data_IF_854992732539
#
_entry.id   IF_854992732539
#
_cell.length_a   1.000
_cell.length_b   1.000
_cell.length_c   1.000
_cell.angle_alpha   90.00
_cell.angle_beta   90.00
_cell.angle_gamma   90.00
#
_symmetry.space_group_name_H-M   'P 1'
#
loop_
_entity.id
_entity.type
_entity.pdbx_description
1 polymer ?
#
# COMPACT_ATOMS: atom_id res chain seq x y z
N UNK A 1 24.44 -37.26 22.12
CA UNK A 1 24.32 -35.43 21.48
C UNK A 1 23.30 -35.63 22.65
N UNK A 2 23.33 -34.78 23.50
CA UNK A 2 22.00 -34.10 24.34
C UNK A 2 20.88 -33.36 23.44
N UNK A 3 19.35 -33.41 23.89
CA UNK A 3 18.72 -32.49 23.45
C UNK A 3 18.04 -31.78 24.24
N UNK A 4 18.74 -30.54 24.04
CA UNK A 4 18.07 -29.49 25.23
C UNK A 4 16.58 -29.51 25.39
N UNK A 5 15.61 -29.56 26.19
CA UNK A 5 14.48 -29.63 26.02
C UNK A 5 14.14 -27.88 26.65
N UNK A 6 13.90 -26.63 25.96
CA UNK A 6 13.87 -25.05 25.94
C UNK A 6 12.49 -25.29 26.76
N UNK A 7 12.08 -25.35 28.28
CA UNK A 7 10.59 -25.22 28.36
C UNK A 7 10.48 -23.79 28.48
N UNK A 8 9.60 -22.98 27.59
CA UNK A 8 9.42 -21.47 27.21
C UNK A 8 8.17 -21.43 28.09
N UNK A 9 8.87 -20.64 29.43
CA UNK A 9 7.45 -20.43 30.81
C UNK A 9 6.34 -19.58 30.33
N UNK A 10 6.21 -18.64 29.52
CA UNK A 10 5.66 -17.63 29.01
C UNK A 10 5.18 -17.50 27.99
N UNK A 11 4.43 -16.81 26.96
CA UNK A 11 4.05 -16.15 26.03
C UNK A 11 4.49 -14.94 26.02
N UNK A 12 4.77 -14.37 26.96
CA UNK A 12 4.65 -12.82 27.11
C UNK A 12 6.91 -13.15 26.78
N UNK A 13 7.30 -13.93 26.78
CA UNK A 13 8.99 -13.69 26.85
C UNK A 13 9.51 -14.17 25.33
N UNK A 14 7.87 -14.37 24.20
CA UNK A 14 8.34 -14.60 23.00
C UNK A 14 8.05 -13.05 22.14
N UNK A 15 7.18 -12.36 23.10
CA UNK A 15 6.81 -10.76 22.32
C UNK A 15 8.44 -9.76 22.74
N UNK A 16 8.96 -10.15 23.97
CA UNK A 16 10.19 -9.19 24.14
C UNK A 16 11.57 -9.96 23.19
N UNK A 17 11.27 -10.88 22.92
CA UNK A 17 12.38 -11.80 21.87
C UNK A 17 12.38 -11.31 20.51
N UNK A 18 11.28 -11.48 19.88
CA UNK A 18 10.58 -10.99 18.70
C UNK A 18 11.35 -9.30 18.42
N UNK A 19 10.94 -8.65 19.30
CA UNK A 19 11.26 -7.31 19.40
C UNK A 19 12.85 -6.87 19.32
N UNK A 20 13.55 -7.45 20.01
CA UNK A 20 15.33 -7.08 20.29
C UNK A 20 15.55 -7.81 18.80
N UNK A 21 15.05 -8.15 18.11
CA UNK A 21 15.58 -8.81 16.32
C UNK A 21 16.48 -10.05 16.65
N UNK A 22 16.64 -10.82 17.97
CA UNK A 22 16.92 -11.86 17.55
C UNK A 22 16.57 -13.25 17.19
N UNK A 23 15.49 -13.48 16.74
CA UNK A 23 15.04 -14.83 16.23
C UNK A 23 14.81 -14.94 14.92
N UNK A 24 15.83 -16.27 14.98
CA UNK A 24 15.83 -16.69 13.57
C UNK A 24 14.53 -17.80 13.66
N UNK A 25 13.95 -17.53 12.48
CA UNK A 25 12.67 -17.99 12.59
C UNK A 25 12.66 -19.84 12.60
N UNK A 26 11.53 -20.18 14.44
CA UNK A 26 11.26 -21.46 14.30
C UNK A 26 10.29 -21.71 13.41
N UNK A 27 10.87 -22.97 12.41
CA UNK A 27 10.27 -23.74 12.05
C UNK A 27 9.44 -24.82 13.18
N UNK A 28 8.12 -23.90 12.94
CA UNK A 28 6.77 -25.13 14.17
C UNK A 28 6.26 -25.79 12.63
N UNK A 29 6.03 -27.32 13.43
CA UNK A 29 4.79 -28.09 12.95
C UNK A 29 3.31 -27.69 13.57
N UNK A 30 2.62 -27.37 12.92
CA UNK A 30 0.98 -28.00 13.32
C UNK A 30 0.09 -27.63 14.74
N UNK A 31 0.52 -26.57 15.48
CA UNK A 31 0.09 -25.36 16.40
C UNK A 31 -0.53 -24.27 15.75
N UNK A 32 -1.91 -24.47 15.59
CA UNK A 32 -2.13 -22.81 15.30
C UNK A 32 -2.79 -22.24 16.81
N UNK A 33 -2.12 -21.49 17.23
CA UNK A 33 -2.76 -20.51 18.21
C UNK A 33 -3.37 -19.66 17.98
N UNK A 34 -4.15 -19.50 18.74
CA UNK A 34 -5.54 -18.68 18.45
C UNK A 34 -5.22 -17.19 19.59
N UNK A 35 -4.65 -16.61 19.34
CA UNK A 35 -4.20 -14.85 20.07
C UNK A 35 -5.52 -14.43 20.34
N UNK A 36 -5.97 -14.26 21.63
CA UNK A 36 -7.22 -13.30 21.81
C UNK A 36 -6.65 -12.02 21.39
N UNK A 37 -7.68 -11.43 20.67
CA UNK A 37 -7.70 -9.65 20.25
C UNK A 37 -7.23 -8.74 22.23
N UNK A 38 -7.65 -9.74 23.00
CA UNK A 38 -7.51 -8.87 24.36
C UNK A 38 -5.87 -8.68 25.35
N UNK A 39 -5.54 -9.84 24.83
CA UNK A 39 -3.68 -9.86 24.90
C UNK A 39 -3.25 -9.12 23.98
N UNK A 40 -3.53 -8.65 22.99
CA UNK A 40 -2.98 -7.85 22.10
C UNK A 40 -2.83 -6.73 22.83
N UNK A 41 -4.06 -6.44 22.98
CA UNK A 41 -4.76 -5.10 23.87
C UNK A 41 -3.83 -4.65 24.33
N UNK A 42 -3.36 -5.61 25.25
CA UNK A 42 -3.03 -5.44 27.07
C UNK A 42 -1.09 -5.32 26.62
N UNK A 43 -0.59 -6.16 25.71
CA UNK A 43 0.69 -6.06 24.98
C UNK A 43 0.61 -4.82 25.46
N UNK A 44 0.01 -4.26 24.08
CA UNK A 44 0.26 -2.50 23.42
C UNK A 44 -0.08 -1.62 24.51
N UNK A 45 -0.91 -1.71 25.72
CA UNK A 45 -1.11 -0.54 26.78
C UNK A 45 0.49 -1.03 27.50
N UNK A 46 0.77 -1.79 27.82
CA UNK A 46 1.80 -1.54 28.47
C UNK A 46 3.35 -1.21 27.87
N UNK A 47 3.07 -1.66 26.51
CA UNK A 47 3.92 -1.17 25.86
C UNK A 47 4.24 0.41 25.47
N UNK A 48 2.75 1.00 25.23
CA UNK A 48 2.93 2.58 25.12
C UNK A 48 2.84 3.43 26.94
N UNK A 49 2.40 2.02 27.83
CA UNK A 49 2.84 2.84 29.59
C UNK A 49 4.45 2.92 29.55
N UNK A 50 5.32 1.29 29.05
CA UNK A 50 6.43 1.95 29.25
C UNK A 50 7.17 2.55 28.62
N UNK A 51 6.93 2.98 27.24
CA UNK A 51 7.32 4.15 26.71
C UNK A 51 6.88 5.83 27.15
N UNK A 52 6.03 5.94 27.51
CA UNK A 52 5.58 6.97 28.40
C UNK A 52 6.45 7.52 29.56
N UNK A 53 6.49 6.49 29.95
CA UNK A 53 7.30 6.64 31.75
C UNK A 53 8.76 7.32 31.07
N UNK A 54 9.50 6.51 29.85
CA UNK A 54 11.10 6.95 30.04
C UNK A 54 11.07 8.23 29.19
N UNK A 55 9.68 8.44 28.49
CA UNK A 55 9.81 9.78 27.74
C UNK A 55 9.55 11.40 28.72
N UNK A 56 8.70 10.32 29.78
CA UNK A 56 8.55 11.52 31.35
C UNK A 56 9.55 12.27 31.90
N UNK A 57 10.25 10.14 32.30
CA UNK A 57 11.62 10.84 33.09
C UNK A 57 12.45 11.23 32.74
N UNK A 58 12.70 11.58 30.95
CA UNK A 58 14.20 12.41 30.56
C UNK A 58 13.37 13.98 30.37
N UNK A 59 11.78 13.83 30.24
CA UNK A 59 11.47 15.82 30.08
C UNK A 59 11.83 16.18 31.36
N UNK A 60 11.72 15.43 32.47
CA UNK A 60 11.40 16.22 33.73
C UNK A 60 13.53 16.35 34.46
N UNK A 61 14.20 15.94 34.16
CA UNK A 61 15.81 16.00 33.97
C UNK A 61 16.07 16.87 33.43
N UNK A 62 15.65 18.28 32.41
CA UNK A 62 15.63 18.75 31.46
C UNK A 62 15.62 20.26 31.78
N UNK A 63 14.46 20.62 32.93
CA UNK A 63 13.94 21.79 33.45
C UNK A 63 12.81 22.45 32.64
N UNK A 64 12.11 21.68 31.90
CA UNK A 64 11.63 22.12 30.90
C UNK A 64 9.99 22.34 31.92
N UNK A 65 9.97 23.49 32.28
CA UNK A 65 9.09 24.50 33.12
C UNK A 65 7.57 23.95 32.61
N UNK A 66 7.18 23.34 31.25
CA UNK A 66 6.00 23.27 31.01
C UNK A 66 6.20 21.96 29.70
N UNK A 67 5.59 21.25 30.77
CA UNK A 67 5.90 19.51 29.67
C UNK A 67 4.79 19.60 28.50
N UNK A 68 3.83 19.92 28.77
CA UNK A 68 2.47 20.28 27.75
C UNK A 68 3.07 20.48 26.17
N UNK A 69 4.02 21.37 26.51
CA UNK A 69 4.79 22.15 24.92
C UNK A 69 5.24 20.72 24.32
N UNK A 70 5.80 20.43 25.14
CA UNK A 70 6.32 18.58 24.13
C UNK A 70 5.41 17.65 23.92
N UNK A 71 4.18 17.25 24.71
CA UNK A 71 3.47 16.70 24.61
C UNK A 71 2.25 17.21 22.90
N UNK A 72 2.15 18.43 22.79
CA UNK A 72 1.74 19.24 22.30
C UNK A 72 2.73 19.11 20.48
N UNK A 73 3.69 19.13 20.83
CA UNK A 73 4.89 19.40 19.77
C UNK A 73 4.72 17.81 19.09
N UNK A 74 4.71 17.22 20.19
CA UNK A 74 4.24 15.56 19.55
C UNK A 74 3.68 15.25 18.95
N UNK A 75 2.63 15.54 19.31
CA UNK A 75 0.84 15.95 18.88
C UNK A 75 0.98 16.25 17.35
N UNK A 76 1.39 17.61 17.22
CA UNK A 76 1.57 18.24 15.81
C UNK A 76 2.60 17.09 14.44
N UNK A 77 3.32 16.48 15.27
CA UNK A 77 4.10 15.34 14.29
C UNK A 77 3.20 14.26 14.29
N UNK A 78 2.56 13.96 14.72
CA UNK A 78 1.44 12.77 14.75
C UNK A 78 0.37 12.85 13.57
N UNK A 79 0.02 14.36 13.66
CA UNK A 79 -1.02 14.71 12.78
C UNK A 79 -0.27 15.08 11.50
N UNK A 80 0.82 15.09 11.44
CA UNK A 80 1.32 15.35 9.81
C UNK A 80 1.81 14.43 9.65
N UNK A 81 1.90 12.56 9.83
CA UNK A 81 1.57 11.54 9.81
C UNK A 81 0.67 10.88 8.38
N UNK A 82 -0.27 11.79 8.31
CA UNK A 82 -1.31 11.50 7.37
C UNK A 82 -1.35 12.72 6.23
N UNK A 83 0.20 12.33 5.76
CA UNK A 83 -0.17 13.01 4.28
C UNK A 83 -1.29 13.01 3.12
N UNK A 84 -1.36 13.50 2.18
CA UNK A 84 -2.67 13.56 1.02
C UNK A 84 -2.51 12.12 0.60
N UNK A 85 -1.65 11.56 0.48
CA UNK A 85 -1.30 10.63 -0.24
C UNK A 85 -1.05 8.96 0.37
N UNK A 86 -2.49 8.64 1.11
CA UNK A 86 -2.56 7.40 1.49
C UNK A 86 -3.21 6.55 0.57
N UNK A 87 -3.10 6.34 -0.60
CA UNK A 87 -3.20 5.67 -1.57
C UNK A 87 -1.63 5.04 -1.93
N UNK A 88 -1.66 3.88 -2.08
CA UNK A 88 -0.37 3.16 -2.36
C UNK A 88 -1.14 2.80 -4.19
N UNK A 89 0.33 3.01 -5.05
CA UNK A 89 0.11 2.83 -6.60
C UNK A 89 0.94 1.60 -6.89
N UNK A 90 0.46 0.58 -6.95
CA UNK A 90 1.31 -0.31 -7.74
C UNK A 90 1.46 -0.78 -8.92
N UNK A 91 2.58 -0.38 -9.56
CA UNK A 91 2.81 -0.26 -11.52
C UNK A 91 3.15 -1.91 -11.49
N UNK A 92 1.89 -2.30 -12.66
CA UNK A 92 1.43 -3.64 -13.05
C UNK A 92 2.67 -3.71 -14.62
N UNK A 93 2.20 -2.84 -14.90
CA UNK A 93 3.17 -3.09 -16.56
C UNK A 93 3.15 -2.00 -17.60
N UNK A 94 3.89 -1.64 -18.61
CA UNK A 94 4.72 -0.38 -18.88
C UNK A 94 4.06 -1.03 -20.20
N UNK A 95 3.67 -0.58 -21.57
CA UNK A 95 3.93 -1.18 -22.84
C UNK A 95 3.97 0.53 -23.72
N UNK A 96 4.91 0.25 -24.38
CA UNK A 96 5.33 1.28 -25.59
C UNK A 96 4.56 1.67 -26.95
N UNK A 97 3.83 2.40 -27.44
CA UNK A 97 3.81 2.29 -28.73
C UNK A 97 4.55 1.55 -29.89
N UNK A 98 4.49 1.63 -31.08
CA UNK A 98 5.40 0.89 -31.58
C UNK A 98 6.34 1.96 -32.35
N UNK A 99 5.96 2.72 -32.54
CA UNK A 99 7.35 4.05 -32.37
C UNK A 99 8.04 4.81 -31.47
N UNK A 100 7.59 4.48 -30.14
CA UNK A 100 7.87 4.61 -29.32
C UNK A 100 7.25 5.99 -28.60
N UNK A 101 7.25 6.47 -29.21
CA UNK A 101 6.28 8.04 -28.77
C UNK A 101 5.41 8.19 -27.63
N UNK A 102 4.67 7.04 -27.51
CA UNK A 102 3.89 7.06 -26.34
C UNK A 102 4.08 5.98 -25.23
N UNK A 103 4.27 5.88 -24.01
CA UNK A 103 4.02 4.82 -22.92
C UNK A 103 3.04 4.68 -22.44
N UNK A 104 2.27 3.62 -22.59
CA UNK A 104 0.87 3.17 -21.86
C UNK A 104 1.16 2.61 -20.32
N UNK A 105 0.90 3.17 -19.61
CA UNK A 105 0.98 2.45 -18.05
C UNK A 105 0.01 1.33 -17.86
N UNK A 106 -0.25 0.29 -17.00
CA UNK A 106 -0.82 0.26 -16.37
C UNK A 106 -0.70 -0.33 -14.75
N UNK A 107 -1.79 0.73 -13.53
CA UNK A 107 -1.07 0.40 -12.30
C UNK A 107 -2.89 -0.09 -11.42
N UNK A 108 -2.13 -0.40 -10.37
CA UNK A 108 -3.63 -0.46 -9.23
C UNK A 108 -3.48 0.80 -8.00
N UNK A 109 -4.74 1.14 -8.21
CA UNK A 109 -4.43 2.35 -6.83
C UNK A 109 -5.07 1.28 -6.10
N UNK A 110 -4.88 1.31 -4.50
CA UNK A 110 -5.43 1.25 -3.45
C UNK A 110 -5.68 2.47 -2.38
N UNK A 111 -6.71 3.33 -1.90
CA UNK A 111 -7.00 3.88 -1.34
C UNK A 111 -7.29 3.85 0.10
N UNK A 112 -6.77 2.31 0.43
CA UNK A 112 -7.13 1.64 2.15
C UNK A 112 -8.71 0.60 2.57
N UNK A 113 -8.60 0.57 3.69
CA UNK A 113 -9.87 -0.54 3.77
C UNK A 113 -11.19 -0.43 3.55
N UNK A 114 -11.68 0.52 3.16
CA UNK A 114 -12.77 0.84 2.51
C UNK A 114 -13.32 1.11 1.15
N UNK A 115 -11.81 1.24 0.19
CA UNK A 115 -12.37 1.73 -1.32
C UNK A 115 -11.88 0.73 -2.29
N UNK A 116 -12.80 0.08 -2.88
CA UNK A 116 -12.12 -0.96 -3.66
C UNK A 116 -11.00 -0.86 -4.61
N UNK A 117 -10.09 -1.58 -4.88
CA UNK A 117 -9.14 -1.43 -5.70
C UNK A 117 -9.17 -0.77 -7.16
N UNK A 118 -8.72 0.27 -8.10
CA UNK A 118 -9.00 0.43 -8.94
C UNK A 118 -7.89 0.50 -10.14
N UNK A 119 -7.97 -0.04 -11.64
CA UNK A 119 -7.52 -1.05 -12.27
C UNK A 119 -7.46 0.55 -13.29
N UNK A 120 -6.14 1.28 -13.65
CA UNK A 120 -6.00 2.12 -14.13
C UNK A 120 -4.63 2.31 -15.07
N UNK A 121 -5.37 2.82 -16.29
CA UNK A 121 -4.60 3.06 -17.50
C UNK A 121 -4.42 4.41 -17.98
N UNK A 122 -3.16 4.91 -17.54
CA UNK A 122 -2.46 5.98 -18.13
C UNK A 122 -1.66 6.26 -19.43
N UNK A 123 -2.00 7.15 -19.59
CA UNK A 123 -0.95 7.23 -21.32
C UNK A 123 0.10 8.44 -21.08
N UNK A 124 1.33 8.85 -21.25
CA UNK A 124 1.89 9.81 -21.26
C UNK A 124 3.19 9.76 -22.93
N UNK A 125 3.74 10.61 -22.92
CA UNK A 125 4.38 10.84 -23.85
C UNK A 125 6.21 10.21 -23.17
N UNK A 126 6.55 9.37 -24.18
CA UNK A 126 8.10 8.92 -23.40
C UNK A 126 8.86 9.49 -22.71
N UNK A 127 8.93 10.72 -22.88
CA UNK A 127 10.20 11.59 -22.06
C UNK A 127 9.39 12.20 -20.89
N UNK A 128 8.30 12.05 -21.24
CA UNK A 128 7.52 12.68 -19.62
C UNK A 128 7.98 11.14 -18.11
N UNK A 129 7.95 11.58 -17.21
CA UNK A 129 7.76 10.62 -16.26
C UNK A 129 6.29 9.91 -16.36
N UNK A 130 6.57 8.98 -15.17
CA UNK A 130 5.23 8.50 -14.98
C UNK A 130 4.96 9.38 -13.54
N UNK A 131 3.42 9.64 -13.61
CA UNK A 131 3.21 10.21 -12.36
C UNK A 131 1.80 9.50 -12.11
N UNK A 132 1.46 8.66 -11.22
CA UNK A 132 0.01 8.31 -11.00
C UNK A 132 -0.44 9.10 -10.72
N UNK A 133 -0.32 10.19 -10.03
CA UNK A 133 -1.95 11.46 -9.76
C UNK A 133 -1.93 12.55 -10.70
N UNK A 134 -1.11 12.14 -12.10
CA UNK A 134 -1.72 13.45 -12.60
C UNK A 134 -2.89 12.71 -13.49
N UNK A 135 -3.96 12.66 -13.39
CA UNK A 135 -5.63 12.68 -13.91
C UNK A 135 -5.64 12.21 -15.07
N UNK A 136 -4.83 13.51 -15.76
CA UNK A 136 -5.62 13.69 -16.83
C UNK A 136 -4.71 12.79 -18.19
N UNK A 137 -4.03 12.45 -17.71
CA UNK A 137 -2.75 11.00 -18.70
C UNK A 137 -3.89 9.36 -18.12
N UNK A 138 -5.08 9.82 -17.60
CA UNK A 138 -6.03 8.30 -17.08
C UNK A 138 -6.78 8.38 -18.51
N UNK A 139 -6.80 6.99 -19.24
CA UNK A 139 -7.94 6.92 -20.18
C UNK A 139 -8.76 6.05 -19.94
N UNK A 140 -8.06 4.78 -18.72
CA UNK A 140 -9.07 4.26 -18.39
C UNK A 140 -9.20 4.01 -17.23
N UNK A 141 -10.22 3.75 -16.53
CA UNK A 141 -10.40 3.56 -14.84
C UNK A 141 -11.58 1.94 -14.45
N UNK A 142 -11.30 0.75 -13.86
CA UNK A 142 -12.16 0.17 -13.33
C UNK A 142 -12.06 -0.21 -12.15
N UNK A 143 -13.29 -0.58 -11.45
CA UNK A 143 -13.36 -1.12 -10.21
C UNK A 143 -12.94 -2.53 -10.18
N UNK A 144 -12.08 -2.97 -9.35
CA UNK A 144 -11.64 -4.66 -8.74
C UNK A 144 -10.40 -4.92 -9.34
N UNK A 145 -10.16 -5.92 -8.99
CA UNK A 145 -8.67 -6.88 -9.96
C UNK A 145 -9.21 -7.91 -10.79
N UNK A 146 -9.40 -6.56 -12.14
CA UNK A 146 -9.47 -7.20 -13.69
C UNK A 146 -8.51 -7.09 -14.29
N UNK A 147 -8.69 -8.48 -15.03
CA UNK A 147 -7.78 -8.63 -16.48
C UNK A 147 -8.10 -7.66 -17.79
N UNK A 148 -6.53 -6.59 -17.62
CA UNK A 148 -7.38 -6.15 -18.83
C UNK A 148 -5.84 -6.46 -20.05
N UNK A 149 -6.33 -6.82 -21.36
CA UNK A 149 -5.53 -6.86 -22.57
C UNK A 149 -5.24 -5.84 -23.50
N UNK A 150 -4.19 -5.25 -23.43
CA UNK A 150 -3.94 -4.05 -24.28
C UNK A 150 -3.01 -4.55 -25.43
N UNK A 151 -3.40 -3.75 -26.63
CA UNK A 151 -3.08 -3.82 -27.76
C UNK A 151 -2.82 -2.33 -28.67
N UNK A 152 -1.81 -2.45 -28.97
CA UNK A 152 -1.30 -0.50 -29.99
C UNK A 152 -1.48 -1.39 -31.71
N UNK A 153 -2.34 -1.09 -32.54
CA UNK A 153 -2.80 -1.40 -33.42
C UNK A 153 -1.98 0.12 -34.44
N UNK A 154 -1.82 0.72 -34.16
CA UNK A 154 -0.95 1.49 -34.83
C UNK A 154 0.14 3.04 -34.14
N UNK A 155 0.55 3.64 -34.11
CA UNK A 155 1.91 4.63 -33.68
C UNK A 155 0.54 5.33 -32.91
N UNK A 156 -0.61 5.45 -33.13
CA UNK A 156 -1.45 6.47 -32.83
C UNK A 156 -3.20 5.64 -32.60
N UNK A 157 -3.29 4.55 -32.20
CA UNK A 157 -4.29 3.57 -32.39
C UNK A 157 -4.46 2.59 -31.26
N UNK A 158 -4.74 3.16 -30.03
CA UNK A 158 -4.79 1.70 -29.02
C UNK A 158 -6.26 0.93 -28.86
N UNK A 159 -6.02 -0.10 -28.69
CA UNK A 159 -7.39 -1.11 -28.32
C UNK A 159 -7.23 -1.48 -26.67
N UNK A 160 -8.67 -1.49 -26.26
CA UNK A 160 -8.34 -2.08 -24.36
C UNK A 160 -9.47 -3.25 -24.77
N UNK A 161 -8.41 -4.09 -24.08
CA UNK A 161 -10.09 -5.30 -23.94
C UNK A 161 -10.50 -5.69 -22.57
N UNK A 162 -11.30 -5.68 -22.08
CA UNK A 162 -11.53 -5.48 -20.71
C UNK A 162 -13.08 -6.59 -20.26
N UNK A 163 -13.10 -7.50 -19.57
CA UNK A 163 -13.84 -8.48 -19.15
C UNK A 163 -15.36 -7.29 -18.82
N UNK A 164 -16.49 -8.30 -19.22
CA UNK A 164 -17.79 -7.44 -18.95
C UNK A 164 -17.73 -7.31 -16.85
N UNK A 165 -18.51 -6.51 -16.87
CA UNK A 165 -18.25 -5.55 -15.41
C UNK A 165 -19.88 -5.02 -15.17
N UNK A 166 -20.37 -4.89 -13.67
CA UNK A 166 -21.62 -4.32 -13.49
C UNK A 166 -20.85 -2.68 -13.53
N UNK A 167 -19.72 -2.60 -13.00
CA UNK A 167 -19.28 -0.98 -13.12
C UNK A 167 -19.52 -0.36 -14.41
N UNK A 168 -19.96 0.60 -14.40
CA UNK A 168 -19.43 1.51 -15.41
C UNK A 168 -17.81 2.09 -15.87
N UNK A 169 -16.76 1.78 -16.65
CA UNK A 169 -16.11 2.29 -16.30
C UNK A 169 -16.04 3.73 -16.97
N UNK A 170 -14.86 4.65 -16.56
CA UNK A 170 -14.23 5.91 -16.99
C UNK A 170 -13.43 5.62 -18.23
N UNK A 171 -13.39 6.11 -19.35
CA UNK A 171 -13.11 6.50 -20.82
C UNK A 171 -12.96 7.41 -21.19
N UNK A 172 -11.86 7.19 -22.23
CA UNK A 172 -11.48 8.82 -22.59
C UNK A 172 -11.19 8.00 -24.62
N UNK A 173 -11.66 8.56 -25.44
CA UNK A 173 -11.76 8.14 -26.98
C UNK A 173 -10.71 8.82 -27.23
N UNK A 174 -10.48 9.92 -27.58
CA UNK A 174 -9.39 10.46 -27.71
C UNK A 174 -8.19 11.10 -26.25
N UNK A 175 -6.60 10.45 -26.25
CA UNK A 175 -5.75 11.56 -25.86
C UNK A 175 -4.77 12.30 -26.70
N UNK A 176 -4.48 13.31 -26.80
CA UNK A 176 -3.73 13.98 -27.51
C UNK A 176 -4.07 13.49 -29.18
N UNK A 177 -2.88 13.05 -29.84
CA UNK A 177 -3.03 12.09 -31.33
C UNK A 177 -3.42 11.01 -31.05
N UNK A 178 -3.37 10.29 -30.17
CA UNK A 178 -4.08 8.95 -29.85
C UNK A 178 -5.76 8.50 -29.57
N UNK A 179 -5.83 7.72 -31.11
CA UNK A 179 -7.31 7.29 -30.62
C UNK A 179 -7.21 5.75 -30.04
N UNK A 180 -8.41 5.85 -29.01
CA UNK A 180 -8.49 4.54 -28.30
C UNK A 180 -9.65 4.31 -28.38
N UNK A 181 -10.07 2.78 -28.58
CA UNK A 181 -11.51 2.13 -28.79
C UNK A 181 -11.22 0.81 -27.74
N UNK A 182 -12.67 0.43 -27.13
CA UNK A 182 -12.58 -0.23 -26.20
C UNK A 182 -13.40 -1.50 -26.53
N UNK A 183 -13.07 -2.99 -25.99
CA UNK A 183 -13.88 -4.09 -26.55
C UNK A 183 -14.20 -5.04 -25.34
N UNK A 184 -15.53 -5.35 -25.21
CA UNK A 184 -15.76 -6.28 -24.30
C UNK A 184 -15.54 -7.52 -24.43
N UNK A 185 -14.71 -8.15 -23.89
CA UNK A 185 -13.85 -9.80 -24.02
C UNK A 185 -14.67 -10.46 -22.91
N UNK A 186 -15.67 -11.29 -23.10
CA UNK A 186 -16.00 -12.22 -22.15
C UNK A 186 -14.69 -13.84 -21.48
N UNK A 187 -13.39 -13.63 -22.18
CA UNK A 187 -12.42 -14.52 -22.31
C UNK A 187 -11.85 -14.12 -21.14
N UNK A 188 -11.78 -12.80 -20.87
CA UNK A 188 -10.84 -12.51 -19.82
C UNK A 188 -10.86 -12.48 -18.19
#
# INVERSE_FOLDING_TARGET
MGQQVLHLDSPIKFCIDLLDGQIRKPTLQGQTWVVRMEDILMVMILLIKNRLKRVLSTVNAWGIKRPWIVIIIGFVFLLSGCGPDLCSNELLFENASPDKSYILTSFERNCGATIPYVRVLSLRVEKEGFDPDKYDDWIFTLHGPKNIKIEWNSNNSLIVYYPPTEDIPTKVEKWRNVNISYVVDGNL
#
